data_IF_513605196583
#
_entry.id   IF_513605196583
#
_cell.length_a   1.000
_cell.length_b   1.000
_cell.length_c   1.000
_cell.angle_alpha   90.00
_cell.angle_beta   90.00
_cell.angle_gamma   90.00
#
_symmetry.space_group_name_H-M   'P 1'
#
loop_
_entity.id
_entity.type
_entity.pdbx_description
1 polymer ?
#
# COMPACT_ATOMS: atom_id res chain seq x y z
N UNK A 1 4.43 -28.63 -8.12
CA UNK A 1 5.11 -27.09 -8.83
C UNK A 1 6.22 -27.06 -9.88
N UNK A 2 5.85 -26.92 -11.25
CA UNK A 2 6.65 -27.15 -12.69
C UNK A 2 7.93 -26.69 -12.49
N UNK A 3 8.74 -27.74 -12.61
CA UNK A 3 10.33 -26.91 -13.51
C UNK A 3 10.04 -25.89 -14.60
N UNK A 4 10.64 -24.90 -14.24
CA UNK A 4 11.02 -23.63 -15.46
C UNK A 4 12.09 -24.42 -16.67
N UNK A 5 12.72 -25.12 -16.53
CA UNK A 5 13.43 -25.85 -17.36
C UNK A 5 12.76 -27.16 -18.37
N UNK A 6 12.75 -27.80 -17.80
CA UNK A 6 12.04 -29.62 -18.41
C UNK A 6 10.50 -29.59 -17.79
N UNK A 7 9.53 -28.60 -17.72
CA UNK A 7 8.38 -28.31 -17.30
C UNK A 7 7.89 -29.84 -15.96
N UNK A 8 8.69 -30.62 -15.77
CA UNK A 8 8.41 -31.71 -14.68
C UNK A 8 7.83 -31.03 -13.95
N UNK A 9 6.41 -32.17 -12.88
CA UNK A 9 5.78 -31.64 -12.20
C UNK A 9 6.20 -31.23 -10.55
N UNK A 10 7.22 -32.57 -10.50
CA UNK A 10 7.86 -32.86 -8.85
C UNK A 10 9.16 -32.17 -8.93
N UNK A 11 9.62 -31.72 -7.65
CA UNK A 11 11.06 -30.36 -7.27
C UNK A 11 10.84 -31.17 -5.46
N UNK A 12 12.35 -31.25 -5.09
CA UNK A 12 12.53 -31.43 -3.91
C UNK A 12 12.68 -29.87 -2.89
N UNK A 13 12.11 -29.84 -2.11
CA UNK A 13 12.70 -28.35 -1.48
C UNK A 13 14.33 -28.79 -0.75
N UNK A 14 15.25 -27.88 -0.85
CA UNK A 14 16.35 -28.26 -0.48
C UNK A 14 16.68 -27.18 0.78
N UNK A 15 16.36 -25.66 0.38
CA UNK A 15 16.52 -24.49 1.19
C UNK A 15 15.35 -23.50 1.34
N UNK A 16 15.04 -22.89 2.71
CA UNK A 16 13.73 -22.35 2.68
C UNK A 16 14.01 -21.46 3.87
N UNK A 17 14.00 -20.05 3.07
CA UNK A 17 14.25 -18.50 3.83
C UNK A 17 13.25 -17.79 4.17
N UNK A 18 12.45 -16.93 4.83
CA UNK A 18 11.95 -16.11 5.09
C UNK A 18 12.36 -15.17 4.52
N UNK A 19 11.48 -13.78 3.80
CA UNK A 19 11.87 -12.65 2.99
C UNK A 19 12.02 -11.79 4.59
N UNK A 20 13.21 -10.42 4.27
CA UNK A 20 13.52 -9.47 5.55
C UNK A 20 12.21 -9.07 5.83
N UNK A 21 11.38 -9.14 5.10
CA UNK A 21 10.00 -8.55 5.39
C UNK A 21 8.72 -9.78 6.24
N UNK A 22 9.52 -10.49 6.73
CA UNK A 22 8.25 -11.68 7.17
C UNK A 22 7.00 -11.98 5.94
N UNK A 23 6.76 -11.59 4.75
CA UNK A 23 5.91 -11.78 4.19
C UNK A 23 5.84 -12.45 2.83
N UNK A 24 6.86 -13.20 2.89
CA UNK A 24 7.35 -14.38 1.26
C UNK A 24 7.88 -15.48 1.56
N UNK A 25 7.92 -16.22 1.78
CA UNK A 25 8.64 -17.69 1.98
C UNK A 25 9.57 -18.09 0.53
N UNK A 26 10.65 -17.55 0.33
CA UNK A 26 12.06 -18.24 -0.67
C UNK A 26 12.34 -19.29 -0.73
N UNK A 27 11.60 -20.19 -1.34
CA UNK A 27 12.19 -21.52 -0.90
C UNK A 27 13.13 -21.69 -2.73
N UNK A 28 14.18 -22.91 -2.03
CA UNK A 28 14.99 -23.37 -3.32
C UNK A 28 14.58 -24.58 -3.43
N UNK A 29 14.33 -25.03 -4.97
CA UNK A 29 14.13 -26.20 -5.44
C UNK A 29 15.13 -27.07 -6.66
N UNK A 30 14.92 -28.25 -6.16
CA UNK A 30 15.39 -28.53 -7.23
C UNK A 30 14.53 -29.77 -7.72
N UNK A 31 14.92 -29.97 -9.30
CA UNK A 31 14.24 -30.47 -10.11
C UNK A 31 13.92 -32.06 -10.29
N UNK A 32 13.43 -33.24 -10.04
CA UNK A 32 13.62 -34.50 -9.56
C UNK A 32 13.99 -35.59 -10.77
N UNK A 33 13.62 -34.44 -12.15
CA UNK A 33 14.25 -35.20 -13.59
C UNK A 33 15.35 -34.69 -13.93
N UNK A 34 15.40 -33.37 -14.08
CA UNK A 34 16.91 -32.59 -14.73
C UNK A 34 18.18 -32.31 -13.87
N UNK A 35 17.06 -32.42 -12.35
CA UNK A 35 18.51 -32.32 -11.51
C UNK A 35 18.78 -30.57 -11.23
N UNK A 36 17.80 -29.99 -11.76
CA UNK A 36 18.59 -28.37 -11.88
C UNK A 36 17.50 -27.69 -10.73
N UNK A 37 18.52 -26.55 -10.08
CA UNK A 37 17.52 -25.88 -8.80
C UNK A 37 17.59 -24.77 -9.23
N UNK A 38 16.19 -24.62 -8.92
CA UNK A 38 15.62 -22.87 -9.07
C UNK A 38 14.52 -22.58 -7.70
N UNK A 39 14.24 -21.40 -7.91
CA UNK A 39 13.82 -20.96 -6.61
C UNK A 39 12.30 -20.50 -6.78
N UNK A 40 11.60 -20.30 -5.88
CA UNK A 40 10.17 -20.15 -6.13
C UNK A 40 9.92 -18.96 -4.39
N UNK A 41 8.77 -18.25 -5.04
CA UNK A 41 8.36 -17.05 -3.88
C UNK A 41 6.90 -17.96 -3.35
N UNK A 42 6.94 -18.05 -2.39
CA UNK A 42 5.60 -18.64 -2.01
C UNK A 42 5.15 -16.95 -0.94
N UNK A 43 4.26 -16.17 -1.09
CA UNK A 43 3.74 -15.42 -0.48
C UNK A 43 1.99 -15.74 0.22
N UNK A 44 1.90 -15.57 1.40
CA UNK A 44 0.43 -15.52 2.00
C UNK A 44 -0.12 -14.16 1.57
N UNK A 45 -1.05 -14.34 0.62
CA UNK A 45 -2.24 -13.35 0.42
C UNK A 45 -2.96 -13.03 1.42
N UNK A 46 -3.66 -11.71 1.56
CA UNK A 46 -4.68 -11.99 2.38
C UNK A 46 -6.19 -11.26 1.46
N UNK A 47 -7.35 -11.81 2.02
CA UNK A 47 -8.09 -11.25 1.27
C UNK A 47 -9.11 -10.75 1.70
N UNK A 48 -9.82 -8.92 1.45
CA UNK A 48 -10.22 -8.21 2.11
C UNK A 48 -12.27 -8.54 1.31
N UNK A 49 -13.16 -8.84 2.78
CA UNK A 49 -14.23 -8.92 1.97
C UNK A 49 -14.89 -7.73 2.20
N UNK A 50 -15.87 -7.38 1.13
CA UNK A 50 -15.82 -5.75 0.69
C UNK A 50 -17.60 -6.07 1.57
N UNK A 51 -18.00 -5.07 1.54
CA UNK A 51 -19.48 -4.44 2.20
C UNK A 51 -20.72 -5.29 1.35
N UNK A 52 -20.43 -5.23 0.28
CA UNK A 52 -21.34 -6.16 -1.02
C UNK A 52 -21.04 -7.46 -0.87
N UNK A 53 -19.94 -7.92 0.04
CA UNK A 53 -19.95 -9.89 -0.05
C UNK A 53 -18.79 -10.30 -0.92
N UNK A 54 -18.86 -9.55 -1.67
CA UNK A 54 -17.52 -9.59 -3.05
C UNK A 54 -16.46 -9.51 -1.83
N UNK A 55 -15.01 -10.92 -2.04
CA UNK A 55 -14.15 -10.90 -1.80
C UNK A 55 -13.05 -10.80 -2.81
N UNK A 56 -11.70 -9.34 -2.46
CA UNK A 56 -11.11 -9.16 -3.36
C UNK A 56 -9.61 -8.97 -3.03
N UNK A 57 -8.21 -9.92 -3.37
CA UNK A 57 -7.23 -9.48 -3.03
C UNK A 57 -7.26 -8.00 -2.31
N UNK A 58 -6.12 -8.24 -1.26
CA UNK A 58 -5.87 -7.19 -0.32
C UNK A 58 -4.62 -5.93 -1.33
N UNK A 59 -4.83 -4.55 -1.66
CA UNK A 59 -3.93 -3.96 -2.31
C UNK A 59 -3.51 -2.67 -1.46
N UNK A 60 -2.53 -2.07 -1.24
CA UNK A 60 -1.73 -1.04 -0.59
C UNK A 60 -2.06 0.23 -1.68
N UNK A 61 -2.39 0.11 -2.88
CA UNK A 61 -2.78 1.28 -3.83
C UNK A 61 -3.93 1.74 -2.98
N UNK A 62 -5.02 0.53 -2.86
CA UNK A 62 -6.66 1.10 -2.31
C UNK A 62 -6.40 1.60 -0.98
N UNK A 63 -5.70 1.80 -0.16
CA UNK A 63 -5.43 2.48 0.66
C UNK A 63 -4.67 3.68 0.60
N UNK A 64 -3.69 3.91 -0.11
CA UNK A 64 -2.96 5.19 -0.57
C UNK A 64 -3.89 6.14 -1.28
N UNK A 65 -5.11 5.65 -1.83
CA UNK A 65 -6.16 5.96 -2.90
C UNK A 65 -7.39 6.61 -1.88
N UNK A 66 -7.35 5.77 -0.61
CA UNK A 66 -8.51 5.79 0.25
C UNK A 66 -8.45 6.96 1.07
N UNK A 67 -7.22 6.92 1.59
CA UNK A 67 -6.24 7.80 2.53
C UNK A 67 -6.01 9.43 1.94
N UNK A 68 -5.92 9.30 0.86
CA UNK A 68 -5.50 10.46 -0.36
C UNK A 68 -6.41 11.82 -0.23
N UNK A 69 -7.79 11.76 0.32
CA UNK A 69 -8.86 12.49 0.38
C UNK A 69 -8.91 13.21 1.57
N UNK A 70 -8.57 12.50 2.42
CA UNK A 70 -8.81 13.12 4.09
C UNK A 70 -7.08 13.94 4.24
N UNK A 71 -5.99 13.37 3.51
CA UNK A 71 -5.32 14.58 3.66
C UNK A 71 -5.04 15.25 2.53
N UNK A 72 -5.97 15.41 1.62
CA UNK A 72 -5.95 17.49 0.67
C UNK A 72 -5.38 18.41 1.43
N UNK A 73 -5.07 19.05 0.82
CA UNK A 73 -4.49 20.34 1.60
C UNK A 73 -3.47 20.35 2.78
N UNK A 74 -3.21 18.74 3.30
CA UNK A 74 -2.34 18.57 4.43
C UNK A 74 -0.71 18.64 3.92
N UNK A 75 -0.01 18.48 4.59
CA UNK A 75 2.03 18.31 4.88
C UNK A 75 1.91 16.94 4.91
N UNK A 76 1.31 16.11 3.80
CA UNK A 76 1.89 15.17 4.08
C UNK A 76 2.22 14.36 2.61
N UNK A 77 3.00 13.77 2.40
CA UNK A 77 3.59 13.29 1.50
C UNK A 77 3.35 12.04 1.23
N UNK A 78 3.31 11.73 -0.72
CA UNK A 78 3.22 10.12 -0.83
C UNK A 78 4.04 8.53 -0.35
N UNK A 79 5.23 9.57 0.05
CA UNK A 79 6.07 8.60 0.39
C UNK A 79 5.15 8.19 2.22
N UNK A 80 5.12 9.11 2.54
CA UNK A 80 3.98 9.19 4.08
C UNK A 80 2.93 8.15 4.12
N UNK A 81 2.30 8.30 2.63
CA UNK A 81 1.39 7.67 2.39
C UNK A 81 1.90 6.11 2.17
N UNK A 82 3.02 6.45 1.66
CA UNK A 82 3.12 4.37 0.99
C UNK A 82 3.58 3.40 2.59
N UNK A 83 4.51 4.45 3.37
CA UNK A 83 4.80 3.74 4.72
C UNK A 83 3.42 3.55 5.00
N UNK A 84 2.58 4.54 5.46
CA UNK A 84 1.30 4.14 6.18
C UNK A 84 0.20 2.88 5.51
N UNK A 85 0.18 3.08 4.43
CA UNK A 85 -0.40 1.64 3.89
C UNK A 85 0.61 0.39 4.09
N UNK A 86 1.64 0.49 4.53
CA UNK A 86 2.81 -0.48 4.45
C UNK A 86 3.05 -1.45 5.89
N UNK A 87 2.39 0.06 6.55
CA UNK A 87 2.32 -0.45 8.14
C UNK A 87 0.87 -0.86 8.01
N UNK A 88 -0.19 -0.80 7.71
CA UNK A 88 -1.27 -0.93 7.58
C UNK A 88 -1.53 -2.46 7.24
N UNK A 89 -0.59 -3.22 5.88
CA UNK A 89 -0.59 -4.42 6.03
C UNK A 89 0.17 -5.26 6.62
N UNK A 90 0.84 -4.63 7.27
CA UNK A 90 1.81 -5.33 8.18
C UNK A 90 1.27 -5.60 10.04
N UNK A 91 0.46 -4.97 10.04
CA UNK A 91 -0.67 -5.04 11.30
C UNK A 91 -2.00 -6.18 10.85
N UNK A 92 -2.21 -5.98 9.75
CA UNK A 92 -3.23 -7.00 9.43
C UNK A 92 -2.54 -8.36 9.39
N UNK A 93 -1.92 -8.24 8.93
CA UNK A 93 -1.14 -9.42 8.50
C UNK A 93 -0.78 -10.50 10.31
N UNK A 94 -0.21 -9.14 11.12
CA UNK A 94 0.11 -9.90 12.03
C UNK A 94 -1.24 -10.31 13.00
N UNK A 95 -2.53 -9.80 12.63
CA UNK A 95 -3.90 -10.17 13.26
C UNK A 95 -3.73 -11.77 12.93
N UNK A 96 -3.18 -12.68 11.70
CA UNK A 96 -3.38 -14.10 11.35
C UNK A 96 -4.57 -14.16 10.42
N UNK A 97 -5.54 -13.46 10.19
CA UNK A 97 -6.47 -13.65 9.48
C UNK A 97 -6.23 -13.83 8.17
N UNK A 98 -6.41 -14.76 7.16
CA UNK A 98 -6.18 -14.64 5.53
C UNK A 98 -7.21 -14.05 5.15
N UNK A 99 -8.45 -13.67 5.97
CA UNK A 99 -9.57 -12.80 5.31
C UNK A 99 -10.21 -11.48 6.41
N UNK A 100 -9.96 -10.63 5.91
CA UNK A 100 -10.35 -9.66 6.59
C UNK A 100 -11.56 -8.60 6.30
N UNK A 101 -12.44 -7.83 7.33
CA UNK A 101 -13.69 -7.27 6.58
C UNK A 101 -12.71 -5.89 6.40
N UNK A 102 -13.38 -5.20 5.00
CA UNK A 102 -13.23 -3.48 4.76
C UNK A 102 -13.36 -2.98 5.75
N UNK A 103 -14.51 -2.90 6.69
CA UNK A 103 -14.18 -1.89 7.58
C UNK A 103 -13.02 -2.08 8.76
N UNK A 104 -12.42 -3.33 9.14
CA UNK A 104 -11.69 -3.46 10.08
C UNK A 104 -10.27 -2.70 9.29
N UNK A 105 -10.36 -3.12 7.88
CA UNK A 105 -8.75 -2.32 7.21
C UNK A 105 -9.12 -0.66 7.65
N UNK A 106 -10.61 -0.02 7.05
CA UNK A 106 -10.66 1.38 7.46
C UNK A 106 -10.16 1.52 9.22
N UNK A 107 -10.87 0.69 9.99
CA UNK A 107 -10.23 0.86 11.23
C UNK A 107 -8.16 1.15 11.61
N UNK A 108 -8.26 -0.44 10.97
CA UNK A 108 -6.29 -0.51 10.92
C UNK A 108 -5.98 1.32 10.22
N UNK A 109 -6.22 1.95 9.73
CA UNK A 109 -5.81 2.99 9.27
C UNK A 109 -6.02 4.02 9.98
N UNK A 110 -6.61 4.23 10.87
CA UNK A 110 -6.69 5.13 11.86
C UNK A 110 -5.40 5.39 12.93
N UNK A 111 -4.72 4.02 13.52
CA UNK A 111 -3.89 4.61 14.37
C UNK A 111 -2.63 5.35 13.30
N UNK A 112 -1.71 4.80 12.53
CA UNK A 112 -0.73 5.10 11.62
C UNK A 112 -1.26 7.12 10.89
N UNK A 113 -2.88 6.91 10.95
CA UNK A 113 -2.80 8.19 9.93
C UNK A 113 -3.02 8.95 10.92
N UNK A 114 -3.29 8.61 12.65
CA UNK A 114 -3.27 10.24 13.57
C UNK A 114 -2.17 10.35 13.98
N UNK A 115 -1.16 9.51 14.06
CA UNK A 115 0.42 10.11 14.24
C UNK A 115 0.77 11.17 12.87
N UNK A 116 0.43 10.70 11.83
CA UNK A 116 1.04 11.30 10.37
C UNK A 116 0.27 12.67 10.62
N UNK A 117 -1.03 13.12 11.09
CA UNK A 117 -1.90 14.16 10.87
C UNK A 117 -2.98 13.90 11.64
N UNK A 118 -3.53 14.44 12.67
CA UNK A 118 -4.64 15.13 13.64
C UNK A 118 -5.65 14.92 12.66
N UNK A 119 -5.42 16.23 11.88
CA UNK A 119 -6.84 16.55 10.90
C UNK A 119 -7.49 15.57 9.98
N UNK A 120 -6.32 15.07 9.35
CA UNK A 120 -6.68 14.48 8.71
C UNK A 120 -7.36 12.69 8.66
N UNK A 121 -6.56 12.42 10.11
CA UNK A 121 -7.08 11.29 11.14
C UNK A 121 -8.86 12.10 11.41
N UNK A 122 -8.93 13.14 11.98
CA UNK A 122 -10.32 13.25 11.90
C UNK A 122 -11.31 13.35 10.78
N UNK A 123 -10.99 13.45 10.16
CA UNK A 123 -11.96 13.64 8.30
C UNK A 123 -11.67 11.71 7.70
N UNK A 124 -10.87 11.14 7.94
CA UNK A 124 -10.95 9.74 7.96
C UNK A 124 -11.84 8.90 8.67
N UNK A 125 -11.60 9.20 10.20
CA UNK A 125 -12.22 8.60 11.41
C UNK A 125 -13.94 9.46 11.15
N UNK A 126 -14.14 10.60 10.67
CA UNK A 126 -16.00 10.81 10.61
C UNK A 126 -16.19 9.66 9.70
N UNK A 127 -15.76 8.91 8.74
CA UNK A 127 -16.63 8.20 7.72
C UNK A 127 -16.75 6.90 8.35
N UNK A 128 -15.68 6.35 8.57
CA UNK A 128 -15.23 5.37 8.98
C UNK A 128 -15.99 4.73 10.36
N UNK A 129 -15.73 5.71 11.79
CA UNK A 129 -16.86 5.31 12.46
C UNK A 129 -18.15 6.11 12.83
N UNK A 130 -18.51 6.37 11.75
CA UNK A 130 -20.09 6.52 11.77
C UNK A 130 -20.33 8.13 12.88
N UNK A 131 -19.80 9.02 12.68
CA UNK A 131 -19.91 9.97 13.13
C UNK A 131 -21.43 11.02 13.05
N UNK A 132 -22.20 11.06 14.01
CA UNK A 132 -23.52 11.71 13.70
C UNK A 132 -23.69 12.69 14.22
N UNK A 133 -23.07 13.24 15.35
CA UNK A 133 -22.83 14.88 15.61
C UNK A 133 -21.94 15.27 16.06
N UNK A 134 -21.89 16.59 16.40
CA UNK A 134 -20.83 17.59 17.25
C UNK A 134 -20.36 16.63 18.28
N UNK A 135 -21.17 15.81 19.59
CA UNK A 135 -20.32 15.15 20.47
C UNK A 135 -19.56 13.84 19.70
N UNK A 136 -19.73 13.23 18.75
CA UNK A 136 -18.75 12.33 18.59
C UNK A 136 -17.37 12.84 18.03
N UNK A 137 -17.26 14.49 17.39
CA UNK A 137 -16.25 15.16 17.08
C UNK A 137 -15.57 15.20 18.88
N UNK A 138 -16.26 16.06 19.50
CA UNK A 138 -16.12 16.25 21.19
C UNK A 138 -15.29 15.40 21.55
N UNK A 139 -15.99 14.07 21.49
CA UNK A 139 -15.34 12.79 22.19
C UNK A 139 -13.68 12.07 20.87
N UNK A 140 -13.78 12.68 19.70
CA UNK A 140 -12.50 12.42 19.44
C UNK A 140 -11.62 13.19 19.67
N UNK A 141 -11.47 14.48 19.65
CA UNK A 141 -11.22 15.35 20.21
C UNK A 141 -10.47 15.67 21.23
N UNK A 142 -11.01 14.85 23.06
CA UNK A 142 -10.67 14.53 23.78
C UNK A 142 -9.57 13.71 24.29
N UNK A 143 -10.06 12.57 23.17
CA UNK A 143 -8.81 11.05 23.09
C UNK A 143 -7.52 11.61 22.55
N UNK A 144 -7.77 12.70 21.51
CA UNK A 144 -6.39 13.19 20.70
C UNK A 144 -5.94 13.92 22.15
N UNK A 145 -6.56 15.01 22.21
CA UNK A 145 -5.17 15.84 23.50
C UNK A 145 -4.72 14.87 24.40
N UNK A 146 -5.57 13.89 25.35
CA UNK A 146 -5.15 13.28 26.72
C UNK A 146 -3.84 12.70 25.49
N UNK A 147 -3.77 12.12 24.02
CA UNK A 147 -2.94 11.28 24.00
C UNK A 147 -1.89 12.50 23.20
N UNK A 148 -1.80 13.61 23.42
CA UNK A 148 -0.98 14.71 22.94
C UNK A 148 -0.24 15.03 24.30
N UNK A 149 -0.86 15.19 25.22
CA UNK A 149 -0.19 15.03 26.98
C UNK A 149 0.69 14.14 27.14
N UNK A 150 -0.25 13.46 27.07
CA UNK A 150 1.29 11.79 27.26
C UNK A 150 2.15 11.75 26.61
N UNK A 151 2.38 12.28 25.15
CA UNK A 151 3.85 12.32 24.30
C UNK A 151 4.30 13.26 25.02
N UNK A 152 4.13 14.56 25.22
CA UNK A 152 4.19 15.51 26.14
C UNK A 152 5.07 15.28 27.04
N UNK A 153 4.46 14.30 27.93
CA UNK A 153 4.76 14.14 29.29
C UNK A 153 5.83 13.25 29.11
N UNK A 154 5.75 12.28 27.97
CA UNK A 154 7.10 11.22 28.19
C UNK A 154 8.22 11.65 27.61
N UNK A 155 8.36 12.93 26.80
CA UNK A 155 9.58 13.60 26.35
C UNK A 155 10.39 14.38 27.24
N UNK A 156 9.74 14.86 28.67
CA UNK A 156 10.26 15.36 29.67
C UNK A 156 11.07 13.89 30.62
N UNK A 157 10.88 13.02 30.41
CA UNK A 157 11.52 12.24 30.94
C UNK A 157 13.15 11.70 30.56
N UNK A 158 13.33 11.93 29.05
CA UNK A 158 14.49 11.70 28.51
C UNK A 158 15.83 12.71 29.46
N UNK A 159 16.73 12.43 30.05
CA UNK A 159 17.48 13.39 30.76
C UNK A 159 18.47 13.86 29.80
N UNK A 160 18.86 15.13 29.39
CA UNK A 160 20.04 15.27 27.94
C UNK A 160 21.44 14.45 28.72
N UNK A 161 21.37 13.51 27.65
CA UNK A 161 22.70 12.85 27.32
C UNK A 161 23.87 13.58 27.99
N UNK A 162 24.80 13.79 29.01
CA UNK A 162 25.77 14.54 28.93
C UNK A 162 26.47 14.97 28.04
N UNK A 163 26.76 15.84 27.36
CA UNK A 163 27.37 16.32 26.51
C UNK A 163 28.93 16.19 27.22
N UNK A 164 29.71 15.03 26.58
CA UNK A 164 30.91 14.86 26.73
C UNK A 164 31.99 15.20 25.85
N UNK A 165 32.63 16.83 26.31
CA UNK A 165 33.13 17.43 25.46
C UNK A 165 34.57 16.58 24.16
N UNK A 166 34.17 16.53 23.09
CA UNK A 166 35.36 16.58 22.14
C UNK A 166 35.84 17.59 22.10
N UNK A 167 37.33 17.76 22.61
CA UNK A 167 38.64 18.19 22.13
C UNK A 167 38.64 18.76 20.37
N UNK A 168 38.93 20.05 20.16
CA UNK A 168 39.38 20.39 18.51
C UNK A 168 40.55 19.47 18.31
N UNK A 169 40.68 18.45 17.60
CA UNK A 169 41.69 18.00 17.12
C UNK A 169 42.57 18.38 16.00
N UNK A 170 43.65 18.42 15.85
CA UNK A 170 44.70 19.52 15.62
C UNK A 170 44.92 19.17 13.66
N UNK A 171 44.88 20.69 12.96
CA UNK A 171 44.64 21.34 11.90
C UNK A 171 45.16 20.34 10.83
N UNK A 172 44.60 19.74 9.67
CA UNK A 172 45.83 18.83 8.28
C UNK A 172 45.57 20.37 7.51
N UNK A 173 47.22 20.72 7.10
CA UNK A 173 47.10 21.38 6.05
C UNK A 173 46.51 20.95 5.06
N UNK A 174 46.20 22.08 3.57
CA UNK A 174 45.72 21.40 2.31
C UNK A 174 46.93 21.31 1.08
N UNK A 175 46.75 20.02 1.27
CA UNK A 175 47.34 19.61 -0.15
C UNK A 175 46.69 19.59 -1.46
N UNK A 176 47.78 20.08 -2.12
CA UNK A 176 47.26 20.72 -3.86
C UNK A 176 46.77 19.94 -4.91
N UNK A 177 46.52 20.23 -5.54
CA UNK A 177 45.63 20.22 -6.94
C UNK A 177 46.94 19.74 -8.08
N UNK A 178 46.34 18.60 -8.22
CA UNK A 178 46.93 17.77 -9.77
C UNK A 178 45.66 16.62 -9.84
N UNK A 179 44.98 17.31 -11.24
CA UNK A 179 44.96 16.69 -12.75
C UNK A 179 45.26 15.27 -13.22
N UNK A 180 43.85 15.07 -13.58
CA UNK A 180 44.26 14.22 -14.70
C UNK A 180 42.95 12.98 -14.71
N UNK A 181 42.07 13.20 -15.62
CA UNK A 181 40.91 12.32 -15.79
C UNK A 181 40.75 12.05 -17.39
N UNK A 182 40.78 11.31 -18.41
CA UNK A 182 40.64 11.67 -19.81
C UNK A 182 38.89 11.37 -20.05
N UNK A 183 38.89 11.55 -21.67
CA UNK A 183 37.20 11.24 -21.90
C UNK A 183 37.11 9.93 -22.94
N UNK A 184 35.78 10.14 -23.03
CA UNK A 184 35.39 8.65 -24.33
C UNK A 184 34.33 8.28 -23.48
N UNK A 185 33.18 8.93 -24.30
CA UNK A 185 32.35 8.79 -25.68
C UNK A 185 31.18 7.66 -25.60
N UNK A 186 30.44 7.99 -26.34
CA UNK A 186 29.14 7.05 -26.48
C UNK A 186 28.17 6.41 -26.05
N UNK A 187 27.17 6.13 -26.80
CA UNK A 187 26.31 6.77 -27.80
C UNK A 187 24.83 6.58 -27.25
N UNK A 188 24.04 6.72 -27.50
CA UNK A 188 22.55 6.77 -28.32
C UNK A 188 21.46 5.82 -27.72
N UNK A 189 20.28 5.35 -27.58
CA UNK A 189 19.21 5.99 -28.54
C UNK A 189 17.97 5.58 -27.93
N UNK A 190 17.24 7.23 -28.15
CA UNK A 190 15.59 6.92 -28.03
C UNK A 190 15.50 6.79 -29.43
N UNK A 191 13.82 6.28 -29.21
CA UNK A 191 13.07 6.61 -30.40
C UNK A 191 11.61 7.39 -30.07
N UNK A 192 11.78 8.36 -30.27
CA UNK A 192 10.14 9.21 -30.59
C UNK A 192 10.17 8.49 -31.73
N UNK A 193 8.84 7.98 -32.28
CA UNK A 193 7.57 7.99 -33.01
C UNK A 193 6.25 8.84 -32.65
N UNK A 194 6.38 10.07 -33.27
CA UNK A 194 5.01 10.03 -33.50
C UNK A 194 4.51 10.30 -34.95
N UNK A 195 3.43 9.60 -35.39
CA UNK A 195 2.67 9.19 -36.60
C UNK A 195 1.20 9.22 -36.25
N UNK A 196 0.27 10.40 -36.93
CA UNK A 196 -1.15 10.75 -36.32
C UNK A 196 -2.00 9.79 -37.54
N UNK A 197 -3.66 9.93 -37.22
CA UNK A 197 -4.89 9.52 -37.73
C UNK A 197 -4.95 8.47 -38.27
N UNK A 198 -6.67 8.33 -37.52
CA UNK A 198 -7.18 7.42 -37.91
C UNK A 198 -8.37 7.19 -37.35
N UNK A 199 -9.67 7.95 -37.54
CA UNK A 199 -11.06 7.99 -36.93
C UNK A 199 -12.12 7.03 -37.39
N UNK A 200 -12.49 6.12 -36.25
CA UNK A 200 -14.07 5.83 -36.37
C UNK A 200 -14.83 5.24 -35.28
N UNK A 201 -16.13 5.63 -35.30
CA UNK A 201 -16.63 5.10 -33.65
C UNK A 201 -17.42 3.97 -33.90
N UNK A 202 -17.54 3.26 -32.69
CA UNK A 202 -17.83 2.03 -32.66
C UNK A 202 -19.58 2.29 -32.07
N UNK A 203 -20.46 1.21 -33.09
CA UNK A 203 -22.04 1.26 -32.98
C UNK A 203 -22.80 1.38 -32.06
N UNK A 204 -23.48 2.18 -31.62
CA UNK A 204 -24.73 2.34 -30.37
C UNK A 204 -25.19 1.19 -31.00
N UNK A 205 -25.51 0.08 -29.86
CA UNK A 205 -26.37 -0.69 -29.51
C UNK A 205 -28.09 -0.33 -29.62
N UNK A 206 -28.54 -0.44 -30.29
CA UNK A 206 -29.93 -0.40 -30.42
C UNK A 206 -31.32 -1.08 -29.23
N UNK A 207 -31.55 -0.08 -29.23
CA UNK A 207 -32.80 -0.35 -27.53
C UNK A 207 -34.18 -0.97 -28.62
N UNK A 208 -34.66 -2.30 -28.63
CA UNK A 208 -36.01 -2.51 -29.56
C UNK A 208 -36.99 -1.91 -28.97
N UNK A 209 -37.72 -1.34 -29.49
CA UNK A 209 -38.84 -0.40 -29.20
C UNK A 209 -40.14 -0.96 -28.72
N UNK A 210 -40.97 -0.53 -27.76
CA UNK A 210 -42.19 -1.07 -27.47
C UNK A 210 -43.52 -1.31 -28.52
N UNK A 211 -43.78 -2.51 -28.23
CA UNK A 211 -45.35 -2.82 -29.22
C UNK A 211 -46.40 -2.19 -28.37
N UNK A 212 -47.26 -1.26 -28.79
CA UNK A 212 -48.35 -1.33 -27.76
C UNK A 212 -49.33 -2.21 -28.06
N UNK A 213 -50.65 -2.40 -27.32
CA UNK A 213 -51.90 -3.15 -27.45
C UNK A 213 -51.97 -4.36 -27.59
N UNK A 214 -53.12 -4.82 -26.48
CA UNK A 214 -54.13 -4.56 -26.37
C UNK A 214 -54.82 -4.87 -25.39
N UNK A 215 -56.35 -3.90 -24.74
CA UNK A 215 -57.14 -4.19 -23.92
C UNK A 215 -57.94 -5.14 -24.59
N UNK A 216 -58.69 -6.54 -23.81
CA UNK A 216 -59.39 -7.57 -23.67
C UNK A 216 -59.82 -7.50 -22.26
N UNK A 217 -60.90 -7.63 -21.43
CA UNK A 217 -61.80 -8.12 -20.77
C UNK A 217 -62.21 -9.06 -20.84
N UNK A 218 -62.54 -10.68 -19.86
CA UNK A 218 -63.87 -10.50 -20.15
C UNK A 218 -64.22 -11.12 -18.33
N UNK A 219 -65.59 -10.63 -18.22
CA UNK A 219 -66.78 -10.88 -17.19
C UNK A 219 -66.80 -12.38 -16.78
N UNK A 220 -67.12 -12.74 -15.85
CA UNK A 220 -68.17 -13.57 -15.50
C UNK A 220 -67.56 -14.92 -14.70
N UNK A 221 -67.20 -15.52 -13.80
CA UNK A 221 -68.58 -15.44 -12.96
C UNK A 221 -67.92 -15.45 -11.01
#
# INVERSE_FOLDING_TARGET
MHCPFCRHNDSKVVDSRTSDDGTAIRRRRRCTECGRRFSTLETTSISVIKRSGVTEPFDRQKIVNGVRKACQGRPVSEDDLAMLAQEVEESIRASGSAEVEAHDVGLAILPPLRRLDVVAYLRFASVYQAFDGLEDFERAIAVLRDQQAELAGQQTLVPPAARTGAAPGPRRRPARRGADAPPAEDAADAPEESGASGKQPAPRRRRPKKAAETVTQPRLL
#
